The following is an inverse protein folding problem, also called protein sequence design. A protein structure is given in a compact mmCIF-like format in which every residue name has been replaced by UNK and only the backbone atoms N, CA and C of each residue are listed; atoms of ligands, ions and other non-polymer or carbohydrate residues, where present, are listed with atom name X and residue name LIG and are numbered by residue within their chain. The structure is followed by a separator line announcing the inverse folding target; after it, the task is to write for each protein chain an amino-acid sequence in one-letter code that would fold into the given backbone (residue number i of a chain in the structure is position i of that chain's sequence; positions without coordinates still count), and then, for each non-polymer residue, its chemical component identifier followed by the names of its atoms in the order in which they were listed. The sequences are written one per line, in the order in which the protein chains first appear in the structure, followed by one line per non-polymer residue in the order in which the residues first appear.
data_IF_619885270225
#
_entry.id   IF_619885270225
#
_cell.length_a   1.000
_cell.length_b   1.000
_cell.length_c   1.000
_cell.angle_alpha   90.00
_cell.angle_beta   90.00
_cell.angle_gamma   90.00
#
_symmetry.space_group_name_H-M   'P 1'
#
loop_
_entity.id
_entity.type
_entity.pdbx_description
1 polymer ?
#
# COMPACT_ATOMS: atom_id res chain seq x y z
N UNK A 1 -3.24 2.14 21.54
CA UNK A 1 -3.34 2.94 21.36
C UNK A 1 -4.52 4.63 21.96
N UNK A 2 -3.92 5.94 21.74
CA UNK A 2 -5.12 6.26 22.42
C UNK A 2 -6.93 6.51 22.49
N UNK A 3 -7.36 6.27 21.38
CA UNK A 3 -8.98 5.77 20.90
C UNK A 3 -8.93 4.08 20.85
N UNK A 4 -7.86 2.77 21.10
CA UNK A 4 -8.23 1.82 21.13
C UNK A 4 -8.72 1.05 20.70
N UNK A 5 -8.87 1.79 19.30
CA UNK A 5 -8.74 0.96 18.04
C UNK A 5 -7.43 0.23 17.50
N UNK A 6 -7.10 -0.64 16.09
CA UNK A 6 -6.40 -1.11 15.57
C UNK A 6 -6.47 -0.53 14.11
N UNK A 7 -5.16 0.31 13.74
CA UNK A 7 -4.60 1.10 12.50
C UNK A 7 -4.46 0.33 11.77
N UNK A 8 -5.03 0.24 10.64
CA UNK A 8 -5.10 -0.74 9.23
C UNK A 8 -4.63 0.48 8.27
N UNK A 9 -3.15 0.61 7.85
CA UNK A 9 -3.12 1.28 6.78
C UNK A 9 -3.29 0.82 5.53
N UNK A 10 -4.08 1.66 4.31
CA UNK A 10 -4.02 1.43 2.96
C UNK A 10 -2.64 2.17 2.47
N UNK A 11 -1.41 0.94 2.04
CA UNK A 11 -0.87 1.90 1.36
C UNK A 11 -0.85 2.68 0.26
N UNK A 12 -0.20 4.05 -0.25
CA UNK A 12 -0.58 4.40 -1.56
C UNK A 12 0.67 4.15 -2.49
N UNK A 13 0.97 3.27 -3.40
CA UNK A 13 1.96 2.76 -4.18
C UNK A 13 1.99 3.35 -5.52
N UNK A 14 2.88 3.73 -6.13
CA UNK A 14 3.12 4.17 -7.65
C UNK A 14 4.07 3.97 -8.23
N UNK A 15 4.52 3.65 -9.32
CA UNK A 15 5.76 3.80 -10.14
C UNK A 15 5.68 4.43 -11.31
N UNK A 16 4.64 4.27 -12.15
CA UNK A 16 4.48 5.08 -13.45
C UNK A 16 4.51 6.46 -13.54
N UNK A 17 5.22 7.04 -12.13
CA UNK A 17 5.28 8.87 -11.88
C UNK A 17 6.93 8.65 -12.85
N UNK A 18 7.18 9.64 -13.71
CA UNK A 18 8.49 9.85 -14.45
C UNK A 18 9.62 10.33 -13.36
N UNK A 19 9.30 10.99 -12.51
CA UNK A 19 10.13 11.36 -11.29
C UNK A 19 9.92 10.39 -9.93
N UNK A 20 11.75 9.87 -9.89
CA UNK A 20 11.78 8.91 -8.95
C UNK A 20 10.89 9.08 -7.18
N UNK A 21 11.31 10.48 -6.99
CA UNK A 21 11.00 10.63 -5.47
C UNK A 21 9.50 10.42 -5.50
N UNK A 22 8.50 10.14 -6.86
CA UNK A 22 6.90 9.75 -6.63
C UNK A 22 6.45 8.16 -6.96
N UNK A 23 7.48 7.64 -6.96
CA UNK A 23 8.32 6.17 -7.22
C UNK A 23 7.94 5.70 -5.21
N UNK A 24 7.05 4.02 -5.91
CA UNK A 24 7.04 3.23 -4.57
C UNK A 24 5.77 3.74 -3.59
N UNK A 25 6.07 3.49 -2.26
CA UNK A 25 5.50 3.91 -0.81
C UNK A 25 5.62 5.90 -1.20
N UNK A 26 4.21 6.41 -1.22
CA UNK A 26 4.03 7.80 -1.28
C UNK A 26 4.67 8.47 -0.25
N UNK A 27 5.11 9.93 -0.58
CA UNK A 27 5.98 10.31 0.40
C UNK A 27 5.07 11.22 1.52
N UNK A 28 3.58 11.17 1.44
CA UNK A 28 2.60 11.55 2.35
C UNK A 28 2.65 10.59 2.82
N UNK A 29 2.27 9.30 2.82
CA UNK A 29 2.51 7.78 3.70
C UNK A 29 3.97 7.64 4.27
N UNK A 30 4.68 7.66 3.65
CA UNK A 30 6.04 7.79 4.44
C UNK A 30 6.54 8.69 5.76
N UNK A 31 5.90 9.93 5.12
CA UNK A 31 6.26 11.01 6.59
C UNK A 31 5.35 10.51 7.73
N UNK A 32 4.05 9.98 7.35
CA UNK A 32 2.86 10.04 8.20
C UNK A 32 2.78 9.09 9.07
N UNK A 33 3.90 7.95 9.05
CA UNK A 33 4.11 6.53 9.83
C UNK A 33 5.90 7.06 10.32
N UNK A 34 6.41 7.55 9.79
CA UNK A 34 7.56 7.53 10.47
C UNK A 34 7.73 8.72 11.29
N UNK A 35 7.29 9.82 11.49
CA UNK A 35 6.92 11.04 12.15
C UNK A 35 6.02 11.17 12.86
N UNK A 36 4.83 11.15 12.20
CA UNK A 36 3.25 11.91 12.54
C UNK A 36 2.25 10.93 13.81
N UNK A 37 2.33 9.82 13.14
CA UNK A 37 2.10 8.66 14.18
C UNK A 37 1.87 8.50 15.56
N UNK A 38 1.54 8.43 16.46
CA UNK A 38 1.26 8.34 17.55
C UNK A 38 1.37 6.64 18.16
N UNK A 39 0.99 5.89 17.37
CA UNK A 39 0.57 4.60 17.84
C UNK A 39 1.27 3.76 16.59
N UNK A 40 1.42 2.53 16.96
CA UNK A 40 1.44 1.37 16.04
C UNK A 40 0.69 1.14 15.02
N UNK A 41 0.56 0.77 14.12
CA UNK A 41 -0.26 0.06 13.05
C UNK A 41 0.23 -0.79 12.02
N UNK A 42 -0.17 -1.79 11.42
CA UNK A 42 0.03 -2.43 10.49
C UNK A 42 -0.69 -1.60 9.31
N UNK A 43 1.10 -2.26 8.17
CA UNK A 43 0.64 -1.65 7.17
C UNK A 43 1.16 -3.26 6.24
N UNK A 44 -0.35 -3.53 5.58
CA UNK A 44 0.27 -4.53 4.20
C UNK A 44 0.52 -4.08 3.22
N UNK A 45 1.72 -4.54 2.47
CA UNK A 45 1.75 -4.15 1.61
C UNK A 45 1.89 -5.38 0.56
N UNK A 46 1.95 -5.30 -0.63
CA UNK A 46 1.74 -6.29 -2.05
C UNK A 46 3.32 -6.57 -2.08
N UNK A 47 3.06 -7.97 -2.56
CA UNK A 47 4.31 -8.85 -3.08
C UNK A 47 4.47 -8.01 -4.57
N UNK A 48 5.91 -7.98 -4.83
CA UNK A 48 6.58 -7.32 -5.75
C UNK A 48 7.14 -8.26 -6.00
N UNK A 49 7.96 -8.42 -7.33
CA UNK A 49 8.68 -8.85 -7.93
C UNK A 49 10.13 -8.06 -8.13
N UNK A 50 11.58 -8.33 -8.69
CA UNK A 50 12.56 -7.54 -8.39
C UNK A 50 12.44 -6.20 -7.96
N UNK A 51 12.91 -5.36 -9.04
CA UNK A 51 13.66 -3.54 -8.52
C UNK A 51 12.54 -3.06 -7.74
N UNK A 52 10.74 -3.16 -7.87
CA UNK A 52 10.01 -2.54 -7.20
C UNK A 52 9.80 -2.87 -5.83
N UNK A 53 10.17 -4.57 -5.44
CA UNK A 53 10.13 -4.58 -3.87
C UNK A 53 11.50 -4.11 -3.62
N UNK A 54 12.62 -3.65 -4.03
CA UNK A 54 13.74 -3.94 -3.68
C UNK A 54 13.82 -2.00 -3.25
N UNK A 55 13.22 -1.46 -3.94
CA UNK A 55 12.72 -0.01 -3.98
C UNK A 55 11.81 0.23 -2.62
N UNK A 56 10.60 -0.73 -2.44
CA UNK A 56 10.16 -0.38 -0.87
C UNK A 56 10.86 -0.72 -0.24
N UNK A 57 11.87 -2.02 -0.30
CA UNK A 57 12.47 -2.19 0.57
C UNK A 57 13.32 -1.10 1.50
N UNK A 58 14.00 -0.39 0.61
CA UNK A 58 15.15 0.64 0.65
C UNK A 58 14.23 1.87 0.96
N UNK A 59 12.98 1.92 0.87
CA UNK A 59 11.60 2.79 1.30
C UNK A 59 11.97 2.81 2.74
N UNK A 60 11.52 1.80 3.13
CA UNK A 60 10.71 1.50 4.57
C UNK A 60 12.09 1.36 5.44
N UNK A 61 13.78 1.04 4.97
CA UNK A 61 14.44 1.18 6.02
C UNK A 61 14.50 2.58 6.02
N UNK A 62 14.95 3.11 4.61
CA UNK A 62 15.43 4.52 5.12
C UNK A 62 14.26 5.50 6.13
N UNK A 63 12.95 5.29 5.97
CA UNK A 63 11.87 5.71 7.17
C UNK A 63 11.88 5.09 8.38
N UNK A 64 13.08 3.84 8.74
CA UNK A 64 12.75 2.83 9.74
C UNK A 64 11.20 2.80 10.13
N UNK A 65 10.44 2.16 9.09
CA UNK A 65 8.87 2.45 9.51
C UNK A 65 8.64 0.65 10.48
N UNK A 66 9.94 -0.07 9.86
CA UNK A 66 9.55 -1.46 10.88
C UNK A 66 10.52 -1.14 12.28
N UNK A 67 10.72 -0.09 12.65
CA UNK A 67 10.99 0.17 14.09
C UNK A 67 9.74 0.24 14.47
N UNK A 68 8.80 0.78 14.66
CA UNK A 68 7.26 1.28 15.34
C UNK A 68 5.93 0.32 14.13
N UNK A 69 6.29 -0.05 12.81
CA UNK A 69 4.75 -0.72 12.45
C UNK A 69 5.13 -1.54 11.79
N UNK A 70 3.89 -2.82 12.27
CA UNK A 70 3.40 -4.09 11.52
C UNK A 70 3.74 -4.30 10.17
N UNK A 71 4.73 -4.27 9.63
CA UNK A 71 4.71 -4.53 8.04
C UNK A 71 4.84 -6.02 7.31
N UNK A 72 3.44 -6.07 6.79
CA UNK A 72 2.73 -7.15 6.27
C UNK A 72 2.61 -7.45 5.10
N UNK A 73 3.62 -8.44 4.73
CA UNK A 73 4.07 -8.58 2.76
C UNK A 73 2.73 -9.61 2.75
N UNK A 74 1.94 -9.68 1.94
CA UNK A 74 0.76 -10.19 1.43
C UNK A 74 0.44 -10.53 0.17
N UNK A 75 0.18 -11.76 -0.61
CA UNK A 75 -0.24 -11.87 -1.58
C UNK A 75 -1.33 -11.03 -2.14
N UNK A 76 -1.81 -11.48 -3.12
CA UNK A 76 -2.77 -10.54 -3.97
C UNK A 76 -3.93 -11.42 -3.77
N UNK A 77 -4.98 -11.62 -3.31
CA UNK A 77 -5.80 -12.76 -3.33
C UNK A 77 -7.13 -12.25 -3.93
N UNK A 78 -8.06 -13.07 -5.48
CA UNK A 78 -8.46 -12.99 -6.14
C UNK A 78 -8.56 -11.63 -6.92
N UNK A 79 -7.11 -11.37 -7.62
CA UNK A 79 -6.47 -10.23 -8.33
C UNK A 79 -7.67 -10.01 -9.20
N UNK A 80 -7.58 -11.64 -10.28
CA UNK A 80 -8.10 -11.36 -11.44
C UNK A 80 -9.61 -10.99 -11.67
N UNK A 81 -10.58 -11.65 -10.28
CA UNK A 81 -12.07 -10.78 -10.32
C UNK A 81 -11.54 -9.57 -9.94
N UNK A 82 -11.11 -9.31 -9.26
CA UNK A 82 -11.03 -7.69 -9.23
C UNK A 82 -10.69 -7.03 -10.20
N UNK A 83 -9.68 -7.74 -11.31
CA UNK A 83 -9.20 -6.54 -12.59
C UNK A 83 -10.47 -6.41 -13.32
N UNK A 84 -11.35 -7.64 -13.80
CA UNK A 84 -12.34 -7.89 -14.55
C UNK A 84 -13.69 -7.05 -13.83
N UNK A 85 -13.72 -6.90 -12.74
CA UNK A 85 -14.79 -6.03 -11.77
C UNK A 85 -14.06 -4.33 -12.36
N UNK A 86 -13.06 -4.44 -12.08
CA UNK A 86 -12.77 -2.51 -12.69
C UNK A 86 -12.89 -2.08 -14.25
N UNK A 87 -12.56 -3.38 -15.11
CA UNK A 87 -12.52 -3.46 -16.49
C UNK A 87 -13.99 -3.10 -16.34
N UNK A 88 -15.35 -3.57 -16.07
CA UNK A 88 -16.61 -3.60 -16.41
C UNK A 88 -17.31 -2.22 -15.80
N UNK A 89 -16.36 -1.62 -15.12
CA UNK A 89 -17.11 -0.18 -14.18
C UNK A 89 -15.44 0.72 -13.98
N UNK A 90 -14.91 1.05 -15.38
CA UNK A 90 -13.67 1.69 -15.15
C UNK A 90 -13.40 2.88 -14.58
N UNK A 91 -13.00 2.82 -13.78
CA UNK A 91 -12.30 3.90 -12.26
C UNK A 91 -10.80 4.68 -12.84
N UNK A 92 -11.37 5.99 -13.03
CA UNK A 92 -10.18 6.72 -13.13
C UNK A 92 -9.21 7.75 -12.05
N UNK A 93 -8.39 7.78 -12.00
CA UNK A 93 -7.18 8.50 -10.71
C UNK A 93 -6.33 9.46 -11.40
N UNK A 94 -6.52 10.68 -11.05
CA UNK A 94 -5.36 11.52 -11.90
C UNK A 94 -5.76 11.71 -13.01
N UNK A 95 -6.28 11.44 -14.00
CA UNK A 95 -6.48 11.46 -15.21
C UNK A 95 -5.84 10.33 -15.62
N UNK A 96 -6.11 8.90 -15.07
CA UNK A 96 -5.20 7.48 -15.52
C UNK A 96 -6.30 6.70 -15.23
N UNK A 97 -6.25 5.93 -16.16
CA UNK A 97 -7.05 4.31 -15.45
C UNK A 97 -6.64 3.95 -14.35
N UNK A 98 -7.01 3.30 -13.56
CA UNK A 98 -6.80 2.67 -11.86
C UNK A 98 -5.48 1.33 -12.94
N UNK A 99 -5.76 1.09 -14.25
CA UNK A 99 -5.19 -0.72 -13.91
C UNK A 99 -3.78 0.22 -15.02
N UNK A 100 -3.77 1.26 -14.87
CA UNK A 100 -2.00 2.37 -15.63
C UNK A 100 -1.01 1.58 -14.56
N UNK A 101 -1.42 1.66 -13.86
CA UNK A 101 -0.41 1.85 -12.54
C UNK A 101 -1.27 0.99 -11.45
N UNK A 102 -1.55 -0.54 -11.66
CA UNK A 102 -1.54 -0.98 -10.80
C UNK A 102 -1.45 -1.41 -9.27
N UNK A 103 -0.20 -0.72 -8.41
CA UNK A 103 0.03 -1.06 -7.69
C UNK A 103 -0.53 -0.02 -6.55
N UNK A 104 -1.20 0.83 -7.02
CA UNK A 104 -1.99 1.83 -6.23
C UNK A 104 -3.36 0.78 -6.06
N UNK A 105 -4.02 0.16 -6.79
CA UNK A 105 -5.23 -0.66 -6.67
C UNK A 105 -4.53 -1.86 -5.98
N UNK A 106 -3.61 -2.24 -6.11
CA UNK A 106 -2.92 -3.88 -5.25
C UNK A 106 -2.43 -3.24 -3.61
N UNK A 107 -2.54 -1.71 -3.19
CA UNK A 107 -1.92 -1.74 -1.89
C UNK A 107 -3.69 -1.40 -1.72
N UNK A 108 -4.66 -1.34 -2.10
CA UNK A 108 -5.96 -0.81 -1.65
C UNK A 108 -5.87 -2.75 -1.66
N UNK A 109 -6.54 -3.23 -2.10
CA UNK A 109 -6.64 -4.80 -2.26
C UNK A 109 -5.92 -5.94 -1.09
N UNK A 110 -4.32 -5.46 -0.59
CA UNK A 110 -3.92 -5.87 0.58
C UNK A 110 -4.27 -5.99 1.62
N UNK A 111 -4.77 -4.19 2.06
CA UNK A 111 -5.21 -3.78 3.42
C UNK A 111 -6.56 -4.22 3.38
N UNK A 112 -7.38 -4.21 2.44
CA UNK A 112 -9.11 -4.71 2.69
C UNK A 112 -9.10 -6.08 2.41
N UNK A 113 -8.39 -7.09 2.45
CA UNK A 113 -7.94 -8.50 2.39
C UNK A 113 -7.29 -8.28 3.63
N UNK A 114 -6.46 -7.88 4.28
CA UNK A 114 -6.07 -7.74 5.59
C UNK A 114 -7.34 -7.26 6.76
N UNK A 115 -7.79 -6.26 6.48
CA UNK A 115 -9.03 -6.06 7.29
C UNK A 115 -9.95 -7.38 7.84
N UNK A 116 -10.34 -7.83 6.40
CA UNK A 116 -11.28 -8.85 6.17
C UNK A 116 -11.31 -10.28 7.28
N UNK A 117 -9.40 -10.38 7.12
CA UNK A 117 -8.71 -11.37 7.89
C UNK A 117 -9.05 -11.53 9.01
N UNK A 118 -9.16 -10.02 9.62
CA UNK A 118 -9.25 -9.92 11.61
C UNK A 118 -10.56 -9.80 11.86
N UNK A 119 -11.78 -10.21 10.51
CA UNK A 119 -13.68 -10.26 11.37
C UNK A 119 -13.42 -11.49 12.20
N UNK A 120 -14.57 -11.33 12.69
CA UNK A 120 -14.39 -12.75 13.06
C UNK A 120 -15.51 -13.57 12.33
#
# INVERSE_FOLDING_TARGET
AALNGTGIVVPRIQFQDPRPRHRGLSHHLLTSLSRIALAPAYLPIPLFAGEEEDWIKEQIEHYRLGEKHHLLWRPLEKWDGLVSMIEEYPIETMGRGILEDPPFLQGIAVASSFFLSMLP
#
